data_IF_251466620018
#
_entry.id   IF_251466620018
#
_cell.length_a   1.000
_cell.length_b   1.000
_cell.length_c   1.000
_cell.angle_alpha   90.00
_cell.angle_beta   90.00
_cell.angle_gamma   90.00
#
_symmetry.space_group_name_H-M   'P 1'
#
loop_
_entity.id
_entity.type
_entity.pdbx_description
1 polymer ?
#
# COMPACT_ATOMS: atom_id res chain seq x y z
N UNK A 1 30.42 -8.90 18.16
CA UNK A 1 29.56 -7.51 17.70
C UNK A 1 28.64 -7.51 16.77
N UNK A 2 27.73 -7.42 17.52
CA UNK A 2 26.39 -6.87 16.65
C UNK A 2 25.84 -6.14 15.71
N UNK A 3 26.63 -5.85 14.38
CA UNK A 3 26.22 -4.40 13.98
C UNK A 3 25.09 -5.04 13.40
N UNK A 4 24.03 -4.37 13.74
CA UNK A 4 22.39 -3.73 13.68
C UNK A 4 22.79 -2.70 12.35
N UNK A 5 23.02 -3.07 11.43
CA UNK A 5 22.57 -1.79 10.58
C UNK A 5 21.05 -2.02 10.36
N UNK A 6 20.67 -0.82 9.62
CA UNK A 6 18.95 -0.75 9.39
C UNK A 6 18.30 -1.83 8.42
N UNK A 7 19.22 -2.48 7.66
CA UNK A 7 18.47 -3.03 6.54
C UNK A 7 19.16 -4.40 6.59
N UNK A 8 19.96 -4.43 7.26
CA UNK A 8 20.82 -5.92 7.26
C UNK A 8 20.62 -6.62 8.58
N UNK A 9 20.24 -7.75 8.64
CA UNK A 9 20.16 -8.64 9.66
C UNK A 9 21.58 -9.52 9.66
N UNK A 10 22.59 -8.87 9.67
CA UNK A 10 24.04 -9.58 10.12
C UNK A 10 24.26 -10.50 10.84
N UNK A 11 23.74 -10.49 12.48
CA UNK A 11 23.81 -11.48 12.63
C UNK A 11 24.45 -12.62 13.24
N UNK A 12 24.12 -13.10 11.95
CA UNK A 12 24.52 -14.86 11.69
C UNK A 12 26.15 -14.66 11.33
N UNK A 13 26.59 -15.30 12.36
CA UNK A 13 28.26 -14.43 12.40
C UNK A 13 28.99 -15.99 11.21
N UNK A 14 28.02 -16.99 10.79
CA UNK A 14 28.97 -18.16 11.13
C UNK A 14 29.02 -18.51 9.44
N UNK A 15 27.34 -18.10 8.67
CA UNK A 15 27.28 -17.95 7.10
C UNK A 15 26.20 -17.02 6.70
N UNK A 16 26.06 -16.10 6.20
CA UNK A 16 25.21 -14.81 5.44
C UNK A 16 24.23 -15.90 4.62
N UNK A 17 24.81 -16.55 3.54
CA UNK A 17 24.06 -17.14 2.78
C UNK A 17 22.60 -17.90 2.99
N UNK A 18 23.11 -18.80 4.51
CA UNK A 18 21.71 -19.53 4.89
C UNK A 18 20.65 -18.74 5.13
N UNK A 19 21.23 -17.18 6.20
CA UNK A 19 20.08 -16.79 6.23
C UNK A 19 19.11 -16.11 5.23
N UNK A 20 20.36 -15.55 4.00
CA UNK A 20 19.23 -14.81 2.85
C UNK A 20 18.67 -15.87 2.04
N UNK A 21 18.92 -17.26 2.01
CA UNK A 21 18.46 -18.30 1.91
C UNK A 21 16.88 -18.97 2.51
N UNK A 22 17.14 -18.58 4.03
CA UNK A 22 16.44 -18.93 4.21
C UNK A 22 14.94 -17.92 4.47
N UNK A 23 15.44 -16.44 5.17
CA UNK A 23 14.95 -15.60 5.19
C UNK A 23 13.87 -14.76 3.54
N UNK A 24 14.60 -15.01 2.46
CA UNK A 24 14.29 -14.23 1.32
C UNK A 24 14.07 -15.55 0.11
N UNK A 25 14.41 -16.70 -0.14
CA UNK A 25 13.89 -17.88 -0.26
C UNK A 25 13.26 -18.60 0.57
N UNK A 26 12.75 -18.80 2.01
CA UNK A 26 11.74 -19.79 2.42
C UNK A 26 10.73 -18.47 2.42
N UNK A 27 10.64 -17.50 2.76
CA UNK A 27 9.36 -16.84 2.87
C UNK A 27 8.88 -16.93 1.41
N UNK A 28 9.40 -16.72 0.29
CA UNK A 28 8.84 -16.51 -1.15
C UNK A 28 8.30 -18.34 -1.44
N UNK A 29 8.71 -19.29 -0.97
CA UNK A 29 8.41 -20.78 -0.68
C UNK A 29 7.12 -20.59 0.05
N UNK A 30 7.15 -20.10 1.35
CA UNK A 30 6.22 -20.12 2.22
C UNK A 30 4.78 -19.71 1.48
N UNK A 31 5.18 -18.82 1.05
CA UNK A 31 4.22 -17.75 0.26
C UNK A 31 3.43 -18.67 -0.78
N UNK A 32 4.20 -18.97 -1.85
CA UNK A 32 3.64 -20.10 -3.04
C UNK A 32 2.65 -21.07 -2.02
N UNK A 33 3.52 -21.37 -1.34
CA UNK A 33 2.57 -22.82 -0.86
C UNK A 33 1.78 -22.50 -0.17
N UNK A 34 1.76 -21.60 0.60
CA UNK A 34 0.25 -20.78 1.42
C UNK A 34 -0.95 -20.80 -0.36
N UNK A 35 -0.16 -20.00 -1.44
CA UNK A 35 -1.24 -19.65 -2.39
C UNK A 35 -1.61 -20.81 -2.68
N UNK A 36 -0.88 -22.40 -3.32
CA UNK A 36 -1.30 -22.86 -3.95
C UNK A 36 -1.47 -24.18 -3.11
N UNK A 37 -1.75 -23.58 -1.72
CA UNK A 37 -3.27 -24.61 -0.66
C UNK A 37 -4.15 -24.00 -0.75
N UNK A 38 -4.44 -22.65 -0.83
CA UNK A 38 -5.92 -21.85 -1.18
C UNK A 38 -5.89 -22.14 -2.28
N UNK A 39 -5.53 -22.64 -3.67
CA UNK A 39 -5.89 -23.11 -4.95
C UNK A 39 -6.45 -24.11 -4.60
N UNK A 40 -5.78 -25.01 -4.20
CA UNK A 40 -6.35 -26.30 -4.03
C UNK A 40 -7.63 -26.70 -3.39
N UNK A 41 -7.80 -25.77 -2.21
CA UNK A 41 -9.22 -25.69 -1.60
C UNK A 41 -9.89 -25.20 -2.37
N UNK A 42 -9.63 -24.33 -3.00
CA UNK A 42 -11.04 -23.67 -3.75
C UNK A 42 -11.51 -24.54 -4.85
N UNK A 43 -10.69 -24.91 -5.84
CA UNK A 43 -10.68 -26.06 -7.15
C UNK A 43 -11.48 -27.32 -6.40
N UNK A 44 -10.93 -27.90 -5.02
CA UNK A 44 -11.78 -28.90 -4.28
C UNK A 44 -13.40 -28.47 -3.89
N UNK A 45 -13.32 -26.89 -3.30
CA UNK A 45 -15.25 -26.31 -3.51
C UNK A 45 -15.57 -26.34 -4.50
N UNK A 46 -15.65 -25.94 -5.63
CA UNK A 46 -15.99 -25.53 -6.64
C UNK A 46 -16.56 -26.91 -7.18
N UNK A 47 -15.52 -27.64 -7.32
CA UNK A 47 -15.86 -29.41 -7.83
C UNK A 47 -16.82 -29.57 -7.22
N UNK A 48 -16.78 -29.55 -5.60
CA UNK A 48 -18.04 -30.23 -4.74
C UNK A 48 -19.34 -29.75 -4.66
N UNK A 49 -19.62 -27.90 -4.98
CA UNK A 49 -20.44 -27.69 -5.80
C UNK A 49 -21.41 -27.97 -6.93
N UNK A 50 -20.39 -27.72 -8.06
CA UNK A 50 -20.41 -28.34 -8.98
C UNK A 50 -21.12 -29.59 -9.50
N UNK A 51 -20.01 -30.85 -9.11
CA UNK A 51 -20.49 -32.11 -9.46
C UNK A 51 -21.27 -32.89 -8.21
N UNK A 52 -20.64 -32.50 -7.04
CA UNK A 52 -21.77 -33.58 -6.26
C UNK A 52 -23.11 -32.95 -5.92
N UNK A 53 -23.14 -31.50 -5.82
CA UNK A 53 -24.36 -31.06 -5.37
C UNK A 53 -25.02 -30.32 -6.41
N UNK A 54 -24.66 -30.24 -8.00
CA UNK A 54 -25.17 -30.13 -9.24
C UNK A 54 -25.78 -28.10 -9.11
N UNK A 55 -25.25 -27.68 -8.57
CA UNK A 55 -25.33 -26.51 -8.06
C UNK A 55 -24.57 -25.29 -8.88
N UNK A 56 -25.00 -25.29 -10.47
CA UNK A 56 -23.60 -24.93 -11.26
C UNK A 56 -23.99 -22.79 -10.70
N UNK A 57 -24.85 -22.55 -10.44
CA UNK A 57 -24.96 -21.08 -10.29
C UNK A 57 -23.99 -20.55 -8.59
N UNK A 58 -24.22 -21.50 -7.80
CA UNK A 58 -23.39 -21.48 -6.58
C UNK A 58 -21.76 -21.83 -6.79
N UNK A 59 -21.41 -22.69 -7.66
CA UNK A 59 -20.57 -23.09 -7.92
C UNK A 59 -19.39 -21.73 -8.93
N UNK A 60 -20.17 -21.48 -9.49
CA UNK A 60 -19.58 -20.09 -10.17
C UNK A 60 -19.46 -18.88 -9.02
N UNK A 61 -20.31 -18.42 -8.65
CA UNK A 61 -20.55 -17.53 -7.74
C UNK A 61 -19.16 -17.39 -6.74
N UNK A 62 -19.18 -18.97 -6.17
CA UNK A 62 -17.74 -19.28 -5.33
C UNK A 62 -16.83 -19.04 -5.87
N UNK A 63 -16.55 -19.49 -7.10
CA UNK A 63 -15.34 -19.04 -7.39
C UNK A 63 -14.80 -17.94 -8.16
N UNK A 64 -16.20 -17.20 -8.86
CA UNK A 64 -15.90 -15.86 -8.72
C UNK A 64 -15.52 -15.06 -7.75
N UNK A 65 -15.87 -15.29 -6.43
CA UNK A 65 -15.53 -14.35 -5.55
C UNK A 65 -14.52 -15.56 -4.46
N UNK A 66 -13.68 -16.26 -5.06
CA UNK A 66 -12.82 -16.91 -4.28
C UNK A 66 -11.49 -16.23 -4.74
N UNK A 67 -10.43 -16.67 -3.92
CA UNK A 67 -9.22 -15.67 -4.08
C UNK A 67 -8.51 -15.73 -5.12
N UNK A 68 -8.58 -17.26 -5.52
CA UNK A 68 -8.41 -17.33 -7.53
C UNK A 68 -9.18 -16.29 -8.63
N UNK A 69 -10.26 -16.62 -8.06
CA UNK A 69 -11.04 -15.81 -9.18
C UNK A 69 -11.04 -14.37 -9.05
N UNK A 70 -10.97 -13.51 -7.83
CA UNK A 70 -10.48 -12.52 -7.58
C UNK A 70 -9.50 -11.79 -8.45
N UNK A 71 -8.31 -12.87 -8.50
CA UNK A 71 -7.09 -12.48 -8.96
C UNK A 71 -7.62 -12.95 -10.67
N UNK A 72 -8.17 -13.81 -11.30
CA UNK A 72 -8.13 -13.88 -12.92
C UNK A 72 -9.43 -13.16 -13.82
N UNK A 73 -10.49 -12.53 -12.55
CA UNK A 73 -11.42 -11.62 -13.35
C UNK A 73 -11.02 -10.35 -12.73
N UNK A 74 -10.22 -10.43 -12.06
CA UNK A 74 -9.67 -8.86 -12.14
C UNK A 74 -10.89 -7.80 -10.93
N UNK A 75 -12.08 -8.28 -10.55
CA UNK A 75 -12.89 -7.53 -9.52
C UNK A 75 -12.57 -7.52 -8.44
N UNK A 76 -11.84 -7.75 -7.79
CA UNK A 76 -11.04 -7.47 -6.94
C UNK A 76 -11.52 -7.94 -5.34
N UNK A 77 -12.94 -7.98 -5.15
CA UNK A 77 -14.12 -8.51 -4.14
C UNK A 77 -13.64 -9.55 -3.88
N UNK A 78 -12.47 -10.01 -2.75
CA UNK A 78 -12.69 -11.41 -2.37
C UNK A 78 -13.75 -11.32 -0.77
N UNK A 79 -14.47 -12.62 -0.60
CA UNK A 79 -15.32 -12.61 0.21
C UNK A 79 -15.50 -13.75 1.14
N UNK A 80 -14.42 -14.71 0.59
CA UNK A 80 -14.04 -15.88 1.75
C UNK A 80 -12.66 -16.08 1.77
N UNK A 81 -11.66 -15.07 2.65
CA UNK A 81 -10.53 -15.83 3.67
C UNK A 81 -10.64 -15.63 5.03
N UNK A 82 -10.31 -17.04 5.58
CA UNK A 82 -9.51 -16.46 7.05
C UNK A 82 -9.02 -15.55 7.15
N UNK A 83 -9.40 -14.27 8.04
CA UNK A 83 -9.07 -13.57 8.88
C UNK A 83 -7.01 -14.04 9.22
N UNK A 84 -7.12 -14.95 9.61
CA UNK A 84 -5.63 -15.76 9.69
C UNK A 84 -4.43 -15.72 8.52
N UNK A 85 -5.10 -16.18 7.50
CA UNK A 85 -4.78 -16.43 6.20
C UNK A 85 -4.31 -14.78 5.41
N UNK A 86 -5.22 -13.68 5.72
CA UNK A 86 -5.01 -12.59 5.33
C UNK A 86 -4.00 -11.89 5.94
N UNK A 87 -4.03 -11.68 7.50
CA UNK A 87 -3.13 -11.24 8.30
C UNK A 87 -1.48 -11.74 7.73
N UNK A 88 -1.69 -12.79 7.78
CA UNK A 88 -0.27 -13.38 7.20
C UNK A 88 0.34 -13.11 5.59
N UNK A 89 -1.20 -12.92 4.47
CA UNK A 89 -0.49 -12.80 3.53
C UNK A 89 0.02 -11.37 3.71
N UNK A 90 -0.74 -10.61 4.33
CA UNK A 90 -0.76 -8.94 4.44
C UNK A 90 0.64 -9.07 5.07
N UNK A 91 1.25 -9.33 5.99
CA UNK A 91 2.68 -9.27 6.79
C UNK A 91 3.54 -9.60 5.79
N UNK A 92 3.32 -10.96 4.52
CA UNK A 92 4.29 -11.32 3.64
C UNK A 92 4.54 -10.51 2.46
N UNK A 93 3.25 -10.21 2.24
CA UNK A 93 3.26 -9.31 0.85
C UNK A 93 3.89 -8.02 1.19
N UNK A 94 3.12 -6.89 2.22
CA UNK A 94 3.42 -5.74 2.29
C UNK A 94 4.41 -5.26 3.18
N UNK A 95 4.67 -5.84 4.68
CA UNK A 95 5.16 -5.51 5.82
C UNK A 95 6.63 -6.11 5.48
N UNK A 96 6.90 -7.02 5.18
CA UNK A 96 8.33 -8.06 4.96
C UNK A 96 8.45 -7.80 3.60
N UNK A 97 7.80 -7.21 2.35
CA UNK A 97 8.27 -7.27 1.07
C UNK A 97 10.08 -6.55 0.61
N UNK A 98 9.94 -5.79 1.59
CA UNK A 98 11.35 -5.18 1.36
C UNK A 98 12.57 -5.53 1.66
N UNK A 99 12.44 -6.57 2.75
CA UNK A 99 13.52 -7.56 3.87
C UNK A 99 13.72 -8.73 2.64
N UNK A 100 12.30 -9.58 2.63
CA UNK A 100 12.36 -10.61 1.56
C UNK A 100 13.47 -10.39 0.01
N UNK A 101 12.66 -9.55 -1.02
CA UNK A 101 13.42 -8.41 -1.74
C UNK A 101 15.09 -7.95 -1.38
N UNK A 102 15.36 -7.49 -0.50
CA UNK A 102 16.54 -7.35 -0.36
C UNK A 102 17.14 -8.40 -0.20
N UNK A 103 17.28 -9.37 0.59
CA UNK A 103 17.63 -11.02 0.85
C UNK A 103 18.02 -11.27 -0.48
N UNK A 104 17.04 -11.71 -1.58
CA UNK A 104 17.17 -12.18 -2.82
C UNK A 104 17.58 -11.42 -3.54
N UNK A 105 17.55 -10.17 -3.84
CA UNK A 105 18.50 -8.84 -4.54
C UNK A 105 19.95 -9.34 -4.13
N UNK A 106 20.33 -9.18 -2.59
CA UNK A 106 21.96 -9.63 -2.11
C UNK A 106 22.61 -11.37 -2.80
N UNK A 107 21.63 -12.17 -3.59
CA UNK A 107 22.14 -12.91 -3.75
C UNK A 107 22.33 -12.97 -4.84
N UNK A 108 21.51 -12.34 -5.58
CA UNK A 108 22.18 -11.62 -6.93
C UNK A 108 23.16 -10.93 -7.21
N UNK A 109 23.85 -9.89 -6.60
CA UNK A 109 24.97 -9.34 -6.75
C UNK A 109 26.14 -9.54 -6.74
N UNK A 110 27.22 -8.62 -7.57
CA UNK A 110 28.59 -8.90 -7.58
C UNK A 110 29.31 -7.71 -7.36
N UNK A 111 30.51 -7.97 -7.39
CA UNK A 111 31.41 -6.31 -6.78
C UNK A 111 31.97 -6.18 -8.58
N UNK A 112 32.66 -5.02 -8.04
CA UNK A 112 33.29 -4.52 -9.12
C UNK A 112 34.09 -5.47 -10.02
N UNK A 113 34.86 -6.14 -9.37
CA UNK A 113 35.91 -7.79 -9.38
C UNK A 113 35.29 -8.54 -10.01
N UNK A 114 34.19 -8.51 -10.09
CA UNK A 114 33.49 -9.74 -10.70
C UNK A 114 33.60 -11.06 -9.62
N UNK A 115 33.28 -10.70 -8.27
CA UNK A 115 33.72 -11.62 -7.05
C UNK A 115 31.80 -11.16 -6.79
N UNK A 116 31.57 -12.45 -6.28
CA UNK A 116 29.84 -12.37 -5.79
C UNK A 116 30.18 -11.89 -4.57
N UNK A 117 29.29 -10.64 -4.07
CA UNK A 117 29.27 -10.01 -2.82
C UNK A 117 28.81 -10.83 -1.64
N UNK A 118 28.66 -11.75 -1.40
CA UNK A 118 28.62 -12.67 -0.47
C UNK A 118 29.36 -13.76 0.43
N UNK A 119 29.77 -13.58 -1.11
CA UNK A 119 31.03 -14.93 -1.18
C UNK A 119 32.30 -13.88 -2.23
N UNK A 120 33.27 -13.27 -1.68
CA UNK A 120 34.63 -12.96 -2.12
C UNK A 120 35.55 -14.06 -3.11
N UNK A 121 35.30 -15.42 -2.32
CA UNK A 121 36.44 -16.65 -2.87
C UNK A 121 35.63 -16.91 -4.51
N UNK A 122 34.27 -16.74 -4.60
CA UNK A 122 33.62 -17.14 -5.66
C UNK A 122 33.10 -16.21 -6.78
N UNK A 123 33.41 -16.66 -7.74
CA UNK A 123 33.58 -16.05 -9.01
C UNK A 123 31.91 -15.68 -9.22
N UNK A 124 32.04 -14.49 -9.94
CA UNK A 124 29.96 -14.08 -10.10
C UNK A 124 29.60 -14.92 -11.54
N UNK A 125 28.42 -15.36 -10.95
CA UNK A 125 27.87 -16.27 -12.63
C UNK A 125 28.31 -17.73 -12.90
N UNK A 126 29.82 -18.19 -11.91
CA UNK A 126 30.03 -18.95 -12.15
C UNK A 126 29.65 -20.27 -11.10
N UNK A 127 30.17 -21.47 -11.77
CA UNK A 127 29.22 -22.78 -10.14
C UNK A 127 28.64 -22.48 -9.55
N UNK A 128 28.61 -21.98 -8.33
CA UNK A 128 27.57 -22.80 -7.31
C UNK A 128 26.84 -21.14 -7.60
N UNK A 129 27.36 -19.74 -7.77
CA UNK A 129 26.78 -18.41 -7.68
C UNK A 129 25.64 -18.84 -9.02
N UNK A 130 26.19 -19.28 -9.78
CA UNK A 130 24.95 -19.16 -11.15
C UNK A 130 24.06 -20.05 -11.05
N UNK A 131 23.36 -21.16 -10.03
CA UNK A 131 22.85 -22.22 -9.74
C UNK A 131 21.79 -21.20 -8.71
N UNK A 132 22.39 -20.61 -7.44
CA UNK A 132 21.68 -20.00 -6.55
C UNK A 132 21.11 -18.79 -6.85
N UNK A 133 21.87 -18.07 -7.81
CA UNK A 133 21.70 -16.62 -8.66
C UNK A 133 20.20 -17.15 -9.35
N UNK A 134 20.41 -18.22 -10.13
CA UNK A 134 19.09 -18.28 -10.60
C UNK A 134 17.98 -18.09 -10.27
N UNK A 135 18.14 -19.39 -8.90
CA UNK A 135 16.68 -19.85 -8.05
C UNK A 135 16.36 -18.53 -7.61
N UNK A 136 17.52 -17.72 -7.03
CA UNK A 136 16.84 -16.13 -6.55
C UNK A 136 16.26 -14.92 -7.68
N UNK A 137 16.66 -15.30 -8.40
CA UNK A 137 16.24 -14.29 -9.62
C UNK A 137 14.31 -15.22 -10.33
N UNK A 138 14.27 -16.48 -10.70
CA UNK A 138 13.29 -17.09 -10.19
C UNK A 138 12.43 -16.69 -9.16
N UNK A 139 12.49 -16.63 -8.07
CA UNK A 139 11.93 -16.48 -6.89
C UNK A 139 11.44 -14.89 -6.86
N UNK A 140 12.33 -13.98 -7.14
CA UNK A 140 11.94 -12.94 -7.07
C UNK A 140 11.17 -12.01 -8.78
N UNK A 141 11.07 -13.10 -9.24
CA UNK A 141 10.41 -12.84 -10.72
C UNK A 141 8.99 -13.18 -10.18
N UNK A 142 8.74 -14.33 -9.36
CA UNK A 142 7.48 -14.47 -9.35
C UNK A 142 6.82 -13.86 -8.25
N UNK A 143 7.83 -13.70 -6.73
CA UNK A 143 7.55 -13.08 -6.00
C UNK A 143 6.55 -11.46 -6.11
N UNK A 144 7.78 -10.76 -7.08
CA UNK A 144 7.22 -8.91 -7.16
C UNK A 144 6.13 -9.02 -7.97
N UNK A 145 5.61 -9.54 -8.67
CA UNK A 145 4.23 -9.46 -9.34
C UNK A 145 3.41 -10.29 -8.31
N UNK A 146 3.27 -11.32 -7.69
CA UNK A 146 2.58 -11.57 -6.91
C UNK A 146 1.85 -10.66 -5.92
N UNK A 147 3.22 -9.83 -5.43
CA UNK A 147 2.72 -8.89 -3.90
C UNK A 147 2.32 -7.78 -4.39
N UNK A 148 2.41 -7.45 -5.57
CA UNK A 148 1.93 -6.22 -6.69
C UNK A 148 0.11 -6.50 -6.71
N UNK A 149 0.21 -7.94 -7.05
CA UNK A 149 -1.42 -8.02 -7.61
C UNK A 149 -2.17 -8.46 -6.23
N UNK A 150 -1.74 -9.14 -5.51
CA UNK A 150 -2.17 -9.64 -3.90
C UNK A 150 -2.16 -8.91 -2.90
N UNK A 151 -1.26 -8.08 -2.76
CA UNK A 151 -1.34 -6.88 -1.80
C UNK A 151 -2.80 -6.51 -1.85
N UNK A 152 -2.99 -5.53 -2.68
CA UNK A 152 -4.09 -4.76 -2.57
C UNK A 152 -5.61 -5.51 -2.23
N UNK A 153 -5.74 -6.98 -2.68
CA UNK A 153 -6.96 -7.57 -2.12
C UNK A 153 -6.80 -8.06 -1.23
N UNK A 154 -6.29 -7.74 -0.03
CA UNK A 154 -6.16 -8.13 1.49
C UNK A 154 -6.19 -6.45 2.37
N UNK A 155 -5.81 -5.67 1.84
CA UNK A 155 -6.67 -4.44 2.27
C UNK A 155 -8.37 -4.37 2.90
N UNK A 156 -8.96 -5.22 2.10
CA UNK A 156 -10.30 -5.02 1.97
C UNK A 156 -11.31 -6.09 2.80
N UNK A 157 -11.08 -6.36 3.94
CA UNK A 157 -12.29 -6.80 5.47
C UNK A 157 -13.14 -5.98 5.29
N UNK A 158 -14.19 -6.51 4.79
CA UNK A 158 -15.22 -5.71 5.47
C UNK A 158 -15.55 -5.78 6.86
N UNK A 159 -15.34 -5.04 7.75
CA UNK A 159 -15.96 -5.39 9.02
C UNK A 159 -17.39 -5.11 8.62
N UNK A 160 -18.47 -5.68 8.97
CA UNK A 160 -20.09 -5.19 8.84
C UNK A 160 -19.74 -3.96 9.45
N UNK A 161 -20.61 -3.32 8.98
CA UNK A 161 -20.93 -1.23 9.25
C UNK A 161 -21.84 -1.52 10.62
N UNK A 162 -20.88 -1.78 11.99
CA UNK A 162 -21.80 -1.18 12.74
C UNK A 162 -22.46 0.22 13.70
N UNK A 163 -22.20 1.09 12.24
CA UNK A 163 -22.37 2.38 12.27
C UNK A 163 -21.11 3.34 13.27
N UNK A 164 -20.37 2.40 13.76
CA UNK A 164 -19.57 3.01 14.92
C UNK A 164 -18.43 4.02 13.92
N UNK A 165 -18.13 5.17 14.50
CA UNK A 165 -16.99 5.73 14.72
C UNK A 165 -15.81 5.17 13.81
N UNK A 166 -15.63 3.92 14.26
CA UNK A 166 -14.35 3.10 13.90
C UNK A 166 -14.78 2.21 11.94
N UNK A 167 -15.50 2.67 12.11
CA UNK A 167 -16.29 2.32 9.98
C UNK A 167 -15.80 3.30 9.17
N UNK A 168 -15.65 4.31 9.89
CA UNK A 168 -15.50 5.52 9.08
C UNK A 168 -13.83 5.37 8.61
N UNK A 169 -13.05 4.71 9.50
CA UNK A 169 -11.43 4.42 9.18
C UNK A 169 -11.13 3.56 8.37
N UNK A 170 -12.35 2.62 7.90
CA UNK A 170 -12.76 1.06 7.32
C UNK A 170 -12.40 1.53 5.58
N UNK A 171 -11.27 1.37 4.93
CA UNK A 171 -10.77 1.46 3.80
C UNK A 171 -11.85 1.07 2.44
N UNK A 172 -12.96 0.25 3.06
CA UNK A 172 -13.38 -0.69 2.05
C UNK A 172 -14.49 -0.04 1.08
N UNK A 173 -14.76 1.16 1.15
CA UNK A 173 -15.94 1.74 -0.25
C UNK A 173 -14.90 2.47 -1.29
N UNK A 174 -13.44 2.43 -1.29
CA UNK A 174 -12.63 3.48 -2.03
C UNK A 174 -11.59 2.20 -2.97
N UNK A 175 -12.12 0.97 -2.87
CA UNK A 175 -11.30 0.19 -3.61
C UNK A 175 -11.12 0.38 -4.61
N UNK A 176 -11.50 0.42 -5.85
CA UNK A 176 -11.18 0.76 -7.09
C UNK A 176 -9.97 1.92 -6.96
N UNK A 177 -10.09 2.43 -6.53
CA UNK A 177 -8.77 4.13 -6.42
C UNK A 177 -7.41 3.44 -5.71
N UNK A 178 -7.67 2.53 -4.52
CA UNK A 178 -6.39 2.59 -3.60
C UNK A 178 -6.02 1.17 -4.49
N UNK A 179 -6.10 0.14 -4.97
CA UNK A 179 -6.09 -1.15 -5.70
C UNK A 179 -4.61 -0.39 -6.77
N UNK A 180 -4.85 0.43 -7.61
CA UNK A 180 -3.57 0.92 -8.79
C UNK A 180 -2.86 2.05 -8.19
N UNK A 181 -3.18 2.50 -6.92
CA UNK A 181 -2.18 3.22 -5.95
C UNK A 181 -1.11 2.08 -4.75
N UNK A 182 -1.79 0.92 -4.28
CA UNK A 182 -0.60 0.18 -3.73
C UNK A 182 -0.06 -0.29 -4.37
N UNK A 183 -0.11 -0.99 -5.89
CA UNK A 183 0.97 -1.65 -6.98
C UNK A 183 1.47 -0.48 -7.40
N UNK A 184 1.32 0.28 -7.39
CA UNK A 184 2.49 1.79 -7.85
C UNK A 184 3.47 2.04 -6.96
N UNK A 185 2.64 1.93 -5.94
CA UNK A 185 3.50 1.72 -4.44
C UNK A 185 4.47 0.64 -3.99
N UNK A 186 4.17 -0.23 -4.15
CA UNK A 186 4.84 -1.51 -4.14
C UNK A 186 5.99 -1.85 -5.74
N UNK A 187 5.77 -1.19 -6.83
CA UNK A 187 6.44 -1.00 -8.02
C UNK A 187 7.59 -0.16 -7.86
N UNK A 188 7.51 0.80 -6.96
CA UNK A 188 8.30 2.24 -6.66
C UNK A 188 9.35 1.30 -6.03
N UNK A 189 8.73 1.29 -4.62
CA UNK A 189 9.49 -0.28 -3.60
C UNK A 189 10.60 -1.20 -4.06
N UNK A 190 10.15 -2.12 -5.10
CA UNK A 190 10.80 -2.80 -6.55
C UNK A 190 12.09 -2.09 -7.18
N UNK A 191 11.59 -0.64 -7.69
CA UNK A 191 12.47 0.22 -7.94
C UNK A 191 13.79 0.79 -7.26
N UNK A 192 13.00 0.95 -6.36
CA UNK A 192 13.78 1.42 -4.83
C UNK A 192 15.67 0.62 -4.47
N UNK A 193 14.98 -1.00 -4.12
CA UNK A 193 15.71 -1.98 -4.15
C UNK A 193 16.82 -2.07 -5.14
N UNK A 194 15.98 -2.03 -6.29
CA UNK A 194 16.58 -2.82 -7.57
C UNK A 194 17.77 -1.48 -7.89
N UNK A 195 17.74 -0.21 -7.82
CA UNK A 195 18.71 1.06 -7.91
C UNK A 195 20.02 0.97 -6.65
N UNK A 196 19.37 0.22 -5.40
CA UNK A 196 20.11 0.80 -4.58
C UNK A 196 21.23 -0.45 -4.23
N UNK A 197 20.65 -1.83 -4.93
CA UNK A 197 21.79 -2.87 -4.69
C UNK A 197 22.00 -3.26 -5.75
N UNK A 198 21.83 -2.70 -6.88
CA UNK A 198 22.37 -2.68 -8.69
C UNK A 198 23.16 -2.11 -9.23
N UNK A 199 22.41 -1.22 -8.94
CA UNK A 199 23.36 0.22 -9.46
C UNK A 199 24.65 1.37 -8.55
N UNK A 200 23.86 0.80 -7.35
CA UNK A 200 24.67 1.26 -6.56
C UNK A 200 26.02 0.49 -5.65
N UNK A 201 26.10 -0.92 -6.05
CA UNK A 201 26.67 -1.91 -5.31
C UNK A 201 26.38 -1.67 -3.79
N UNK A 202 25.23 -1.53 -3.30
CA UNK A 202 25.25 -1.17 -1.95
C UNK A 202 25.96 -0.44 -1.17
N UNK A 203 26.57 0.70 -1.65
CA UNK A 203 27.42 1.81 -1.26
C UNK A 203 26.46 2.49 -0.58
N UNK A 204 26.64 3.43 0.65
CA UNK A 204 25.86 3.73 0.96
C UNK A 204 25.21 5.03 0.43
N UNK A 205 25.91 6.08 -0.03
CA UNK A 205 25.41 7.48 -0.99
C UNK A 205 24.31 6.63 -2.16
N UNK A 206 24.47 5.72 -3.05
CA UNK A 206 23.94 5.16 -3.86
C UNK A 206 22.19 4.55 -3.46
N UNK A 207 22.50 4.00 -2.37
CA UNK A 207 21.18 3.64 -1.57
C UNK A 207 20.61 4.95 -0.96
N UNK A 208 21.09 5.90 -0.03
CA UNK A 208 20.71 6.98 0.16
C UNK A 208 20.06 8.45 -0.86
N UNK A 209 20.73 7.97 -2.14
CA UNK A 209 20.18 8.77 -3.42
C UNK A 209 19.08 8.08 -4.16
N UNK A 210 18.70 6.91 -4.23
CA UNK A 210 17.80 5.94 -4.79
C UNK A 210 16.71 6.09 -3.16
N UNK A 211 16.92 6.32 -2.56
CA UNK A 211 15.54 6.36 -2.02
C UNK A 211 15.12 7.78 -1.68
N UNK A 212 16.19 8.71 -1.58
CA UNK A 212 15.85 9.98 -1.69
C UNK A 212 14.82 10.40 -3.47
N UNK A 213 15.38 10.06 -4.66
CA UNK A 213 14.79 9.85 -5.12
C UNK A 213 13.55 9.05 -5.74
N UNK A 214 13.32 8.63 -5.13
CA UNK A 214 12.09 7.59 -4.86
C UNK A 214 11.06 7.95 -4.11
N UNK A 215 11.28 7.97 -3.02
CA UNK A 215 10.69 8.94 -1.80
C UNK A 215 9.53 10.42 -2.47
N UNK A 216 10.73 10.85 -2.95
CA UNK A 216 10.85 12.55 -4.15
C UNK A 216 9.29 12.04 -5.21
N UNK A 217 9.64 11.17 -5.78
CA UNK A 217 8.53 10.94 -6.90
C UNK A 217 7.15 10.40 -6.32
N UNK A 218 7.25 9.42 -5.02
CA UNK A 218 6.05 9.25 -4.30
C UNK A 218 5.41 10.38 -3.47
N UNK A 219 5.88 10.64 -3.36
CA UNK A 219 5.37 12.63 -2.68
C UNK A 219 5.01 13.14 -3.97
N UNK A 220 5.05 13.24 -4.50
CA UNK A 220 4.56 14.29 -5.40
C UNK A 220 3.63 13.42 -6.36
N UNK A 221 3.62 12.10 -6.86
CA UNK A 221 2.50 11.54 -7.33
C UNK A 221 1.63 11.26 -6.36
N UNK A 222 2.28 10.97 -4.75
CA UNK A 222 0.56 10.98 -3.90
C UNK A 222 -0.12 12.43 -3.93
N UNK A 223 0.48 13.66 -4.04
CA UNK A 223 0.42 14.98 -3.89
C UNK A 223 -0.53 15.29 -5.17
N UNK A 224 -0.58 15.09 -6.06
CA UNK A 224 -0.64 15.54 -7.53
C UNK A 224 -1.83 14.40 -7.52
N UNK A 225 -1.97 13.25 -7.47
CA UNK A 225 -3.14 12.42 -7.23
C UNK A 225 -4.43 12.75 -6.20
N UNK A 226 -3.45 13.04 -4.94
CA UNK A 226 -4.99 13.92 -3.77
C UNK A 226 -5.53 15.13 -4.51
N UNK A 227 -4.51 16.05 -4.97
CA UNK A 227 -4.88 17.17 -5.37
C UNK A 227 -5.50 17.23 -6.97
N UNK A 228 -5.49 16.17 -7.70
CA UNK A 228 -6.26 16.13 -8.86
C UNK A 228 -7.97 15.45 -8.68
N UNK A 229 -7.57 14.65 -7.38
CA UNK A 229 -9.26 14.12 -6.84
C UNK A 229 -9.64 14.94 -6.12
N UNK A 230 -9.00 15.99 -5.48
CA UNK A 230 -9.85 17.25 -4.39
C UNK A 230 -11.19 18.01 -5.18
N UNK A 231 -11.47 18.05 -6.66
CA UNK A 231 -11.76 18.41 -7.46
C UNK A 231 -13.30 19.10 -6.58
N UNK A 232 -13.52 20.22 -6.10
CA UNK A 232 -14.60 20.20 -5.19
C UNK A 232 -16.09 20.46 -5.68
N UNK A 233 -16.21 20.47 -7.25
CA UNK A 233 -17.89 19.72 -7.97
C UNK A 233 -17.93 18.54 -7.88
N UNK A 234 -16.95 17.43 -7.79
CA UNK A 234 -17.55 16.25 -7.63
C UNK A 234 -17.56 15.62 -5.54
N UNK A 235 -17.67 16.61 -4.88
CA UNK A 235 -17.72 16.33 -3.73
C UNK A 235 -19.55 16.13 -3.28
N UNK A 236 -20.47 16.59 -4.12
CA UNK A 236 -21.88 16.61 -3.72
C UNK A 236 -22.31 15.58 -4.38
N UNK A 237 -21.56 14.69 -5.10
CA UNK A 237 -22.13 13.46 -5.91
C UNK A 237 -21.61 12.45 -4.75
N UNK A 238 -20.71 12.13 -3.71
CA UNK A 238 -20.07 11.32 -2.68
C UNK A 238 -20.38 11.51 -1.47
N UNK A 239 -22.09 10.85 -1.29
CA UNK A 239 -22.85 11.46 -0.14
C UNK A 239 -21.88 10.95 1.09
N UNK A 240 -20.81 9.65 0.98
CA UNK A 240 -19.67 9.85 1.97
C UNK A 240 -18.56 10.45 1.86
N UNK A 241 -18.27 11.76 2.34
CA UNK A 241 -16.60 11.80 2.28
C UNK A 241 -16.10 10.91 2.86
N UNK A 242 -15.89 9.71 1.87
CA UNK A 242 -15.19 8.50 2.55
C UNK A 242 -13.68 8.03 2.57
N UNK A 243 -13.08 9.12 2.70
CA UNK A 243 -11.55 9.05 3.94
C UNK A 243 -10.51 8.25 2.65
N UNK A 244 -10.52 8.13 1.27
CA UNK A 244 -9.06 8.11 0.97
C UNK A 244 -8.29 9.33 1.00
N UNK A 245 -8.39 10.42 1.19
CA UNK A 245 -7.53 11.70 1.51
C UNK A 245 -6.71 11.36 2.88
N UNK A 246 -7.46 11.30 3.99
CA UNK A 246 -6.70 10.40 5.27
C UNK A 246 -5.33 9.75 4.41
N UNK A 247 -5.54 8.94 4.47
CA UNK A 247 -5.02 7.92 4.17
C UNK A 247 -3.62 8.20 3.01
N UNK A 248 -3.75 8.77 1.83
CA UNK A 248 -3.22 9.74 1.03
C UNK A 248 -1.94 10.71 1.65
N UNK A 249 -2.55 11.63 2.38
CA UNK A 249 -1.88 12.75 3.36
C UNK A 249 -0.92 11.67 4.39
N UNK A 250 -1.71 10.87 4.99
CA UNK A 250 -0.07 10.27 6.12
C UNK A 250 0.84 9.66 5.60
N UNK A 251 0.53 8.88 4.16
CA UNK A 251 1.59 8.50 3.62
C UNK A 251 2.20 9.70 2.81
N UNK A 252 1.80 10.25 1.91
CA UNK A 252 2.45 12.21 1.22
C UNK A 252 3.58 12.17 2.16
N UNK A 253 2.91 12.22 3.91
CA UNK A 253 3.76 13.05 4.90
C UNK A 253 4.94 11.89 5.60
N UNK A 254 4.51 10.52 5.35
CA UNK A 254 5.73 9.27 5.12
C UNK A 254 6.50 9.43 4.21
N UNK A 255 6.34 10.03 3.12
CA UNK A 255 7.07 10.28 1.97
C UNK A 255 8.17 11.36 1.91
N UNK A 256 7.26 12.28 2.65
CA UNK A 256 8.13 13.91 2.61
C UNK A 256 9.38 13.52 3.87
N UNK A 257 8.83 12.13 4.90
CA UNK A 257 9.96 12.53 5.97
C UNK A 257 11.03 11.40 5.86
N UNK A 258 10.86 10.14 4.86
CA UNK A 258 11.34 9.75 3.89
C UNK A 258 12.57 10.81 2.99
N UNK A 259 11.77 11.63 2.13
CA UNK A 259 12.88 12.66 1.93
C UNK A 259 14.15 13.45 2.60
N UNK A 260 13.73 13.64 3.71
CA UNK A 260 14.18 14.61 5.03
C UNK A 260 15.39 14.17 5.37
N UNK A 261 14.71 12.09 5.66
CA UNK A 261 15.99 11.99 6.70
C UNK A 261 16.88 11.13 5.52
N UNK A 262 16.41 11.21 4.26
CA UNK A 262 17.75 10.56 3.10
C UNK A 262 18.54 11.89 2.78
N UNK A 263 18.27 13.20 3.04
CA UNK A 263 18.89 14.73 3.10
C UNK A 263 19.98 14.71 4.34
N UNK A 264 19.27 14.33 5.74
CA UNK A 264 20.49 14.28 6.79
C UNK A 264 20.92 13.40 6.66
N UNK A 265 20.75 12.32 6.30
CA UNK A 265 21.79 11.02 6.10
C UNK A 265 22.83 11.44 4.99
N UNK A 266 22.33 11.63 4.05
CA UNK A 266 23.48 12.34 2.87
C UNK A 266 24.40 13.44 3.32
N UNK A 267 24.19 14.73 4.64
CA UNK A 267 24.76 15.40 5.22
C UNK A 267 25.78 14.54 6.07
N UNK A 268 25.38 13.44 6.94
CA UNK A 268 26.21 12.67 7.80
C UNK A 268 27.23 12.01 6.66
N UNK A 269 27.32 11.57 5.40
CA UNK A 269 28.11 10.63 4.73
C UNK A 269 28.68 11.69 4.25
N UNK A 270 28.59 13.11 3.87
CA UNK A 270 29.64 14.15 3.60
C UNK A 270 29.96 14.71 4.44
N UNK A 271 29.85 14.38 5.94
CA UNK A 271 30.51 14.99 7.11
C UNK A 271 30.51 16.39 6.98
N UNK A 272 29.46 16.87 6.40
CA UNK A 272 29.17 18.36 6.72
C UNK A 272 28.65 18.84 7.71
N UNK A 273 27.23 17.82 8.36
CA UNK A 273 26.89 17.76 9.53
C UNK A 273 27.93 17.97 10.65
N UNK A 274 29.03 18.53 11.92
CA UNK A 274 29.86 18.64 12.44
C UNK A 274 29.04 17.67 13.35
N UNK A 275 30.17 16.96 14.20
CA UNK A 275 29.67 15.78 15.33
C UNK A 275 29.25 16.68 16.23
N UNK A 276 29.34 17.83 16.45
CA UNK A 276 29.65 18.92 17.20
C UNK A 276 27.97 19.57 17.40
N UNK A 277 26.82 19.91 16.87
CA UNK A 277 25.65 21.09 17.13
C UNK A 277 25.57 21.03 18.63
N UNK A 278 25.84 20.39 19.46
CA UNK A 278 25.50 20.30 20.98
C UNK A 278 26.94 20.44 22.18
N UNK A 279 27.85 20.77 21.49
CA UNK A 279 28.86 20.75 21.99
C UNK A 279 29.71 19.34 22.99
N UNK A 280 28.79 18.25 22.90
CA UNK A 280 29.31 17.38 24.01
C UNK A 280 30.54 16.31 22.98
N UNK A 281 31.36 15.10 23.16
CA UNK A 281 31.58 14.71 22.92
C UNK A 281 31.05 13.27 22.97
N UNK A 282 29.52 12.85 23.49
CA UNK A 282 28.98 11.46 23.68
C UNK A 282 29.46 10.59 22.44
N UNK A 283 30.03 9.25 22.60
CA UNK A 283 30.32 8.65 22.13
C UNK A 283 29.81 8.53 20.16
N UNK A 284 30.09 8.23 19.48
CA UNK A 284 29.37 8.66 17.85
C UNK A 284 28.14 7.87 17.28
N UNK A 285 28.23 6.77 18.16
CA UNK A 285 26.65 5.73 18.19
C UNK A 285 25.57 6.43 18.71
N UNK A 286 25.50 7.19 19.82
CA UNK A 286 24.27 7.47 20.90
C UNK A 286 23.89 8.86 20.33
N UNK A 287 24.96 9.83 19.49
CA UNK A 287 24.24 10.84 19.31
C UNK A 287 23.72 11.20 17.46
N UNK A 288 24.05 9.91 16.63
CA UNK A 288 23.46 9.56 15.37
C UNK A 288 21.44 8.90 15.33
N UNK A 289 21.65 7.99 16.28
CA UNK A 289 20.45 8.32 16.79
C UNK A 289 19.52 8.42 17.52
N UNK A 290 19.88 9.66 18.46
CA UNK A 290 19.09 10.71 18.98
C UNK A 290 18.60 11.67 17.92
N UNK A 291 19.25 12.14 16.81
CA UNK A 291 18.70 13.38 16.20
C UNK A 291 17.72 12.80 15.17
N UNK A 292 18.08 11.36 14.39
CA UNK A 292 17.44 10.32 14.12
C UNK A 292 16.05 10.26 14.58
N UNK A 293 15.47 10.05 15.93
CA UNK A 293 14.15 9.96 16.96
C UNK A 293 13.70 11.75 17.10
N UNK A 294 14.97 12.34 17.16
CA UNK A 294 14.44 14.01 17.25
C UNK A 294 13.54 14.44 15.84
N UNK A 295 14.29 14.20 14.47
CA UNK A 295 14.05 14.84 13.49
C UNK A 295 12.11 13.65 13.00
N UNK A 296 12.54 12.33 13.37
CA UNK A 296 11.20 11.23 13.03
C UNK A 296 10.03 11.85 14.45
N UNK A 297 10.18 12.67 15.58
CA UNK A 297 9.76 12.87 16.23
C UNK A 297 8.73 14.70 15.76
N UNK A 298 9.62 15.19 15.39
CA UNK A 298 9.47 16.93 14.41
C UNK A 298 8.17 16.39 13.23
N UNK A 299 8.76 15.39 12.54
CA UNK A 299 7.95 14.95 10.97
C UNK A 299 6.89 14.39 11.62
N UNK A 300 6.65 13.18 12.80
CA UNK A 300 5.06 13.03 13.60
C UNK A 300 4.28 14.29 13.89
N UNK A 301 5.01 15.12 14.90
CA UNK A 301 4.00 16.48 15.02
C UNK A 301 3.64 17.30 13.95
N UNK A 302 5.02 17.66 13.04
CA UNK A 302 4.09 18.30 11.65
C UNK A 302 2.80 17.16 11.00
N UNK A 303 3.33 15.82 10.97
CA UNK A 303 2.01 15.27 10.57
C UNK A 303 0.96 15.56 11.13
N UNK A 304 0.79 15.32 12.61
CA UNK A 304 -0.24 15.60 13.49
C UNK A 304 -1.14 16.91 13.09
N UNK A 305 -0.47 17.87 13.53
CA UNK A 305 -0.74 19.31 13.07
C UNK A 305 -1.56 19.68 11.17
N UNK A 306 -0.98 18.90 10.58
CA UNK A 306 -1.79 19.03 9.29
C UNK A 306 -2.86 17.98 8.92
N UNK A 307 -2.87 16.83 10.11
CA UNK A 307 -4.62 16.55 10.19
C UNK A 307 -5.30 16.32 10.34
N UNK A 308 -4.97 17.69 12.05
CA UNK A 308 -5.79 18.49 12.67
C UNK A 308 -6.38 19.82 11.93
N UNK A 309 -5.48 20.20 11.47
CA UNK A 309 -5.76 21.42 10.60
C UNK A 309 -6.65 21.29 9.35
N UNK A 310 -6.44 19.93 8.64
CA UNK A 310 -7.63 19.30 7.42
C UNK A 310 -8.37 18.88 8.32
N UNK A 311 -8.71 18.19 9.55
CA UNK A 311 -10.09 17.75 10.22
C UNK A 311 -10.86 18.99 10.46
N UNK A 312 -10.19 20.33 10.96
CA UNK A 312 -10.42 21.82 11.37
C UNK A 312 -11.35 22.01 10.39
N UNK A 313 -10.85 21.91 9.15
CA UNK A 313 -11.03 22.95 7.97
C UNK A 313 -12.65 21.85 7.65
N UNK A 314 -12.46 20.67 7.21
CA UNK A 314 -13.76 20.09 7.32
C UNK A 314 -14.67 20.04 8.06
N UNK A 315 -14.74 19.97 9.29
CA UNK A 315 -15.66 20.33 10.55
C UNK A 315 -16.04 21.53 10.04
N UNK A 316 -15.44 22.79 9.85
CA UNK A 316 -15.67 24.41 10.08
C UNK A 316 -16.96 23.92 8.49
N UNK A 317 -16.75 23.41 7.21
CA UNK A 317 -17.32 23.37 6.07
C UNK A 317 -18.58 22.34 6.23
N UNK A 318 -18.54 21.27 7.07
CA UNK A 318 -19.38 20.20 7.55
C UNK A 318 -20.45 21.10 8.89
N UNK A 319 -20.29 22.04 9.46
CA UNK A 319 -20.93 22.51 9.81
C UNK A 319 -22.02 23.62 9.02
N UNK A 320 -21.15 24.48 8.33
CA UNK A 320 -21.76 25.30 7.35
C UNK A 320 -23.30 24.47 6.32
N UNK A 321 -22.62 23.55 6.42
CA UNK A 321 -23.67 22.68 5.67
C UNK A 321 -25.13 21.56 6.24
N UNK A 322 -25.19 21.62 7.90
CA UNK A 322 -25.83 20.97 8.26
C UNK A 322 -26.93 22.31 9.03
N UNK A 323 -25.99 23.49 9.13
CA UNK A 323 -27.19 24.35 9.02
C UNK A 323 -27.67 24.93 7.77
N UNK A 324 -27.45 24.84 6.63
CA UNK A 324 -28.02 24.55 5.11
C UNK A 324 -28.94 23.53 5.14
N UNK A 325 -28.64 22.27 5.65
CA UNK A 325 -29.93 21.34 5.75
C UNK A 325 -31.48 21.61 6.77
N UNK A 326 -30.54 22.27 7.76
CA UNK A 326 -31.57 23.11 9.01
C UNK A 326 -32.49 24.54 8.58
N UNK A 327 -31.78 24.65 7.66
CA UNK A 327 -32.60 26.30 7.01
C UNK A 327 -33.89 25.98 5.98
N UNK A 328 -33.01 24.92 5.01
CA UNK A 328 -34.07 24.41 4.00
C UNK A 328 -35.22 23.78 4.79
N UNK A 329 -35.00 22.75 5.84
CA UNK A 329 -35.83 22.28 6.55
C UNK A 329 -36.91 23.52 7.29
N UNK A 330 -36.69 24.57 7.81
CA UNK A 330 -37.10 25.96 8.45
C UNK A 330 -38.07 26.28 7.58
N UNK A 331 -37.47 27.09 6.39
CA UNK A 331 -38.75 27.04 5.08
C UNK A 331 -39.85 26.07 4.54
N UNK A 332 -39.55 25.15 4.98
CA UNK A 332 -39.96 24.13 4.07
C UNK A 332 -41.82 23.75 4.90
N UNK A 333 -41.45 23.98 6.13
CA UNK A 333 -42.62 23.95 7.09
C UNK A 333 -43.48 24.96 7.55
N UNK A 334 -43.46 26.17 6.49
CA UNK A 334 -44.88 27.05 6.23
C UNK A 334 -45.43 26.97 4.82
N UNK A 335 -45.12 26.04 3.88
CA UNK A 335 -45.90 25.73 2.76
C UNK A 335 -47.03 24.40 2.93
N UNK A 336 -48.53 25.37 2.91
CA UNK A 336 -49.45 24.65 2.71
C UNK A 336 -49.75 22.96 2.13
N UNK A 337 -50.10 22.12 2.61
CA UNK A 337 -50.07 20.75 2.30
C UNK A 337 -50.67 20.80 0.49
N UNK A 338 -51.95 21.64 0.64
CA UNK A 338 -51.60 21.77 -1.08
C UNK A 338 -50.48 22.06 -2.18
N UNK A 339 -49.81 22.68 -1.32
CA UNK A 339 -48.40 23.01 -2.79
C UNK A 339 -47.47 21.34 -2.10
N UNK A 340 -47.24 21.06 -1.12
CA UNK A 340 -46.73 19.71 -0.89
C UNK A 340 -46.63 18.60 -1.97
N UNK A 341 -48.29 18.59 -2.39
CA UNK A 341 -48.89 17.42 -3.37
C UNK A 341 -48.28 17.70 -4.77
N UNK A 342 -48.65 19.10 -5.11
CA UNK A 342 -47.97 19.33 -6.40
C UNK A 342 -46.50 19.26 -6.75
N UNK A 343 -45.43 19.65 -5.77
CA UNK A 343 -44.42 19.01 -5.67
C UNK A 343 -43.73 17.61 -5.93
N UNK A 344 -44.62 16.78 -4.91
CA UNK A 344 -44.21 15.46 -5.23
C UNK A 344 -45.27 14.66 -6.33
N UNK A 345 -46.14 15.68 -7.01
CA UNK A 345 -46.27 15.31 -8.72
C UNK A 345 -45.15 15.85 -9.32
N UNK A 346 -44.15 17.08 -9.61
CA UNK A 346 -43.52 17.36 -10.48
C UNK A 346 -42.13 16.63 -9.97
N UNK A 347 -41.92 16.64 -9.40
CA UNK A 347 -40.84 15.98 -8.58
C UNK A 347 -40.45 14.40 -9.48
N UNK A 348 -41.81 13.36 -9.02
CA UNK A 348 -42.09 12.32 -9.60
C UNK A 348 -42.01 11.99 -11.21
N UNK A 349 -42.85 12.91 -11.27
CA UNK A 349 -43.28 13.83 -12.71
C UNK A 349 -41.85 14.16 -13.83
N UNK A 350 -40.93 14.14 -13.48
CA UNK A 350 -39.31 14.80 -13.90
C UNK A 350 -38.86 13.42 -13.82
N UNK A 351 -38.89 12.65 -12.98
CA UNK A 351 -37.51 11.48 -13.18
C UNK A 351 -38.51 10.27 -14.27
N UNK A 352 -39.18 10.42 -14.36
CA UNK A 352 -40.29 9.60 -15.32
C UNK A 352 -40.10 9.65 -16.92
N UNK A 353 -40.31 11.31 -16.84
CA UNK A 353 -39.33 11.56 -18.58
C UNK A 353 -38.18 11.52 -18.95
N UNK A 354 -37.25 11.49 -17.88
CA UNK A 354 -35.74 11.15 -18.32
C UNK A 354 -35.22 9.85 -18.56
N UNK A 355 -35.78 9.00 -17.83
CA UNK A 355 -35.93 7.19 -18.49
C UNK A 355 -36.87 7.25 -19.44
N UNK A 356 -38.31 7.70 -19.89
CA UNK A 356 -38.21 7.39 -21.40
C UNK A 356 -37.89 8.02 -22.57
N UNK A 357 -36.93 9.43 -21.96
CA UNK A 357 -36.22 9.93 -23.27
C UNK A 357 -34.97 8.69 -23.52
N UNK A 358 -34.41 8.33 -22.59
CA UNK A 358 -33.41 6.96 -22.73
C UNK A 358 -33.90 5.93 -23.43
N UNK A 359 -35.00 5.59 -23.61
CA UNK A 359 -35.45 4.25 -24.21
C UNK A 359 -35.91 4.45 -25.23
N UNK A 360 -36.52 5.70 -25.81
CA UNK A 360 -36.77 5.64 -27.24
C UNK A 360 -35.64 6.23 -28.18
N UNK A 361 -34.45 6.27 -27.54
CA UNK A 361 -33.12 6.45 -28.23
C UNK A 361 -32.61 5.21 -28.46
N UNK A 362 -32.96 4.05 -27.46
CA UNK A 362 -31.94 2.93 -28.15
C UNK A 362 -33.37 2.15 -28.83
N UNK A 363 -34.28 2.60 -29.08
CA UNK A 363 -35.38 1.45 -30.04
C UNK A 363 -35.58 2.34 -31.55
N UNK A 364 -34.78 3.12 -31.73
CA UNK A 364 -34.22 3.34 -33.24
C UNK A 364 -32.90 3.72 -33.22
#
# INVERSE_FOLDING_TARGET
>A
MVNVGYISMDWANNNPLYVYIAVGGGSVGVILLIFMLLFLWEVKTYCIYKHIQKQDKNARDHYFHSFVGTIIYGHGQFRSSSNKVSMIMRLLCDTLFLVICDKLVMILCCTRDGKWRMDPEVTCWTGMHLKIGTIALIALAYYIPFCIMVAPMFVEFPTPLTGSCKDYFSLTSTVEFIKPYLSVITLAKSFMLISAQLLSEGKPIGTILSQLVICLALFISTVLWSWKNLNLQQYHKVFMPAFPYGVSIIKSLGFFAGIIGSVIELLFVYQVLPGSIFGQKLGQQSIDMQYLLLLFTISCFFAVLFFLRVKHTVRKNSQGKQIFVHCISNEVSNIPNSVLELIHIFVLGRQKKSQIKTLEQKIH
#
